data_IF_972425133735
#
_entry.id   IF_972425133735
#
_cell.length_a   1.000
_cell.length_b   1.000
_cell.length_c   1.000
_cell.angle_alpha   90.00
_cell.angle_beta   90.00
_cell.angle_gamma   90.00
#
_symmetry.space_group_name_H-M   'P 1'
#
loop_
_entity.id
_entity.type
_entity.pdbx_description
1 polymer ?
#
# COMPACT_ATOMS: atom_id res chain seq x y z
N UNK A 1 31.77 -11.89 -12.20
CA UNK A 1 31.49 -11.01 -13.26
C UNK A 1 29.96 -10.39 -12.66
N UNK A 2 29.17 -10.64 -12.90
CA UNK A 2 27.62 -10.62 -12.59
C UNK A 2 26.90 -10.59 -11.16
N UNK A 3 27.74 -11.40 -10.33
CA UNK A 3 27.60 -11.72 -8.89
C UNK A 3 28.15 -10.46 -8.73
N UNK A 4 28.96 -9.87 -8.58
CA UNK A 4 29.99 -8.63 -8.44
C UNK A 4 29.12 -7.47 -8.70
N UNK A 5 28.73 -7.20 -10.16
CA UNK A 5 27.65 -6.04 -10.51
C UNK A 5 26.87 -5.99 -9.17
N UNK A 6 26.24 -6.93 -9.18
CA UNK A 6 25.09 -6.98 -8.42
C UNK A 6 25.20 -6.66 -6.80
N UNK A 7 26.12 -7.38 -6.74
CA UNK A 7 26.98 -6.94 -4.97
C UNK A 7 27.12 -5.62 -5.01
N UNK A 8 28.07 -4.92 -6.56
CA UNK A 8 28.21 -3.15 -6.14
C UNK A 8 27.12 -2.84 -6.49
N UNK A 9 25.87 -2.94 -7.23
CA UNK A 9 24.95 -2.14 -7.51
C UNK A 9 24.17 -2.45 -5.60
N UNK A 10 23.89 -3.37 -5.07
CA UNK A 10 23.63 -3.42 -3.73
C UNK A 10 24.13 -2.34 -2.91
N UNK A 11 25.33 -2.61 -2.95
CA UNK A 11 26.02 -1.60 -1.90
C UNK A 11 25.86 -0.10 -1.95
N UNK A 12 25.56 0.22 -3.54
CA UNK A 12 25.54 1.49 -4.40
C UNK A 12 24.10 2.22 -3.45
N UNK A 13 23.23 1.56 -3.66
CA UNK A 13 22.23 1.47 -3.30
C UNK A 13 22.04 1.85 -1.53
N UNK A 14 22.83 0.60 -1.06
CA UNK A 14 22.56 1.33 0.17
C UNK A 14 23.51 2.25 1.13
N UNK A 15 24.50 2.92 0.19
CA UNK A 15 24.83 4.08 0.51
C UNK A 15 24.35 5.04 0.49
N UNK A 16 23.07 5.18 -1.05
CA UNK A 16 22.03 6.37 -1.31
C UNK A 16 21.35 6.30 -0.15
N UNK A 17 20.64 5.23 0.58
CA UNK A 17 19.72 5.24 1.59
C UNK A 17 20.55 5.61 2.76
N UNK A 18 21.63 5.50 2.86
CA UNK A 18 22.42 6.27 4.18
C UNK A 18 22.71 7.57 4.25
N UNK A 19 22.61 7.74 2.71
CA UNK A 19 22.81 9.48 2.73
C UNK A 19 21.91 10.21 2.80
N UNK A 20 20.86 9.41 2.12
CA UNK A 20 18.95 9.93 2.33
C UNK A 20 18.94 10.67 3.76
N UNK A 21 19.24 9.40 4.49
CA UNK A 21 18.35 8.97 5.89
C UNK A 21 19.93 10.07 6.88
N UNK A 22 20.56 10.25 6.49
CA UNK A 22 21.80 11.46 6.76
C UNK A 22 20.78 12.95 6.64
N UNK A 23 20.44 12.98 5.37
CA UNK A 23 19.85 14.55 4.95
C UNK A 23 18.37 14.42 6.05
N UNK A 24 17.85 13.57 6.05
CA UNK A 24 16.57 14.06 6.75
C UNK A 24 16.82 13.68 8.21
N UNK A 25 18.02 13.19 9.32
CA UNK A 25 18.39 13.55 10.00
C UNK A 25 19.10 15.27 10.32
N UNK A 26 19.90 15.49 9.37
CA UNK A 26 20.30 16.65 9.25
C UNK A 26 19.27 17.65 8.99
N UNK A 27 17.82 17.63 8.50
CA UNK A 27 16.94 18.36 8.37
C UNK A 27 16.27 18.46 9.74
N UNK A 28 15.95 17.49 10.36
CA UNK A 28 15.33 17.41 11.97
C UNK A 28 16.13 17.61 12.36
N UNK A 29 17.55 17.74 12.73
CA UNK A 29 17.79 18.33 13.43
C UNK A 29 18.19 19.96 13.48
N UNK A 30 18.29 20.17 12.15
CA UNK A 30 17.91 21.98 12.09
C UNK A 30 16.58 22.49 12.50
N UNK A 31 15.30 21.80 12.18
CA UNK A 31 14.50 22.18 12.54
C UNK A 31 14.54 21.93 14.21
N UNK A 32 15.31 21.63 15.36
CA UNK A 32 14.87 21.04 16.03
C UNK A 32 15.90 22.10 16.84
N UNK A 33 16.89 22.81 16.47
CA UNK A 33 17.77 23.53 16.67
C UNK A 33 17.08 25.30 16.11
N UNK A 34 16.12 25.08 15.38
CA UNK A 34 15.45 26.36 15.23
C UNK A 34 14.26 26.45 16.18
N UNK A 35 13.72 25.28 16.43
CA UNK A 35 12.84 25.29 17.31
C UNK A 35 12.91 25.95 18.74
N UNK A 36 14.13 24.93 19.27
CA UNK A 36 15.11 25.82 20.31
C UNK A 36 15.15 27.81 20.37
N UNK A 37 15.60 28.26 19.04
CA UNK A 37 16.45 29.13 18.74
C UNK A 37 14.80 30.15 19.12
N UNK A 38 14.06 29.35 18.58
CA UNK A 38 13.05 30.33 18.77
C UNK A 38 12.44 30.54 19.99
N UNK A 39 12.38 28.86 21.07
CA UNK A 39 11.91 28.76 22.60
C UNK A 39 12.96 30.13 23.30
N UNK A 40 14.16 29.90 23.41
CA UNK A 40 15.11 31.17 23.64
C UNK A 40 14.94 32.46 23.32
N UNK A 41 14.10 32.71 21.83
CA UNK A 41 14.24 33.94 22.19
C UNK A 41 12.86 34.51 22.61
N UNK A 42 11.68 33.69 22.10
CA UNK A 42 10.65 34.31 23.36
C UNK A 42 10.95 33.73 24.76
N UNK A 43 11.76 33.23 25.38
CA UNK A 43 12.15 33.71 27.19
C UNK A 43 12.75 34.66 27.21
N UNK A 44 13.94 35.01 25.85
CA UNK A 44 14.77 36.32 26.41
C UNK A 44 13.87 37.37 26.62
N UNK A 45 12.86 37.45 24.93
CA UNK A 45 11.86 38.61 24.78
C UNK A 45 10.80 39.02 26.16
N UNK A 46 10.74 37.81 26.95
CA UNK A 46 10.23 37.64 28.11
C UNK A 46 10.91 38.18 29.48
N UNK A 47 12.01 38.77 29.03
CA UNK A 47 12.92 38.81 30.65
C UNK A 47 13.53 40.34 30.15
N UNK A 48 13.10 40.88 28.74
CA UNK A 48 13.59 42.25 28.67
C UNK A 48 12.60 43.20 28.80
N UNK A 49 12.00 43.72 29.84
CA UNK A 49 11.15 44.80 30.06
C UNK A 49 12.63 45.84 30.62
N UNK A 50 11.98 46.55 30.12
CA UNK A 50 12.68 47.95 30.55
C UNK A 50 14.12 48.77 29.91
N UNK A 51 14.04 49.41 28.56
CA UNK A 51 14.68 50.27 29.09
C UNK A 51 14.87 51.83 27.58
N UNK A 52 14.19 50.95 26.11
CA UNK A 52 14.42 51.17 24.83
C UNK A 52 13.67 51.49 24.25
N UNK A 53 12.64 52.74 24.32
CA UNK A 53 11.66 53.18 23.37
C UNK A 53 11.51 54.37 23.42
N UNK A 54 12.74 54.98 22.78
CA UNK A 54 12.76 56.28 22.02
C UNK A 54 12.79 56.15 20.82
N UNK A 55 11.27 56.73 20.24
CA UNK A 55 11.70 57.15 18.99
C UNK A 55 11.19 56.08 17.48
N UNK A 56 10.15 56.28 17.12
CA UNK A 56 9.90 56.16 15.25
C UNK A 56 8.53 56.24 15.58
N UNK A 57 7.52 57.22 15.95
CA UNK A 57 6.22 57.25 15.57
C UNK A 57 5.96 58.79 14.88
N UNK A 58 6.62 58.52 13.72
CA UNK A 58 6.03 60.32 12.72
C UNK A 58 5.50 59.51 11.66
N UNK A 59 4.26 60.15 11.91
CA UNK A 59 3.24 59.99 10.51
C UNK A 59 1.74 60.06 11.39
N UNK A 60 1.32 61.54 11.46
CA UNK A 60 0.31 61.52 11.34
C UNK A 60 -1.49 61.43 11.67
N UNK A 61 -1.59 62.56 12.64
CA UNK A 61 -2.98 62.75 12.52
C UNK A 61 -3.44 64.31 13.62
N UNK A 62 -3.08 65.40 13.04
CA UNK A 62 -3.67 66.04 13.56
C UNK A 62 -5.29 66.00 13.98
N UNK A 63 -5.29 65.94 14.92
CA UNK A 63 -6.43 66.13 15.91
C UNK A 63 -6.27 66.88 17.27
N UNK A 64 -5.73 68.17 17.32
CA UNK A 64 -5.50 68.85 18.86
C UNK A 64 -6.69 68.66 18.80
N UNK A 65 -7.15 67.97 19.51
CA UNK A 65 -8.23 68.17 20.72
C UNK A 65 -7.52 68.93 21.82
N UNK A 66 -7.70 70.24 22.19
CA UNK A 66 -7.34 70.77 22.99
C UNK A 66 -7.91 69.99 24.15
N UNK A 67 -7.65 69.22 24.99
CA UNK A 67 -8.07 68.88 26.10
C UNK A 67 -7.61 69.70 26.81
N UNK A 68 -8.39 71.20 27.18
CA UNK A 68 -8.42 71.59 28.44
C UNK A 68 -8.16 70.82 29.81
N UNK A 69 -6.89 70.61 30.10
CA UNK A 69 -6.71 69.90 31.17
C UNK A 69 -7.12 70.70 32.15
N UNK A 70 -8.28 70.38 32.88
CA UNK A 70 -9.10 70.85 34.14
C UNK A 70 -7.83 70.95 35.23
N UNK A 71 -6.98 72.02 35.00
CA UNK A 71 -6.01 72.29 36.20
C UNK A 71 -6.66 72.96 37.77
N UNK A 72 -8.03 72.48 37.51
CA UNK A 72 -8.40 73.23 38.84
C UNK A 72 -8.15 71.70 40.27
N UNK A 73 -7.60 72.91 41.83
CA UNK A 73 -6.93 71.55 42.25
C UNK A 73 -8.21 70.93 42.63
N UNK A 74 -9.29 70.64 42.42
CA UNK A 74 -10.10 69.80 42.88
C UNK A 74 -10.37 68.68 41.77
N UNK A 75 -10.09 68.24 40.22
CA UNK A 75 -9.95 68.02 39.42
C UNK A 75 -8.76 66.82 39.41
N UNK A 76 -7.63 67.65 39.91
CA UNK A 76 -6.31 67.23 40.09
C UNK A 76 -6.59 66.24 41.79
N UNK A 77 -7.16 67.15 42.42
CA UNK A 77 -7.46 65.94 43.43
C UNK A 77 -8.26 64.67 43.61
N UNK A 78 -9.43 64.45 43.00
CA UNK A 78 -10.32 63.68 42.27
C UNK A 78 -9.29 62.35 41.80
N UNK A 79 -8.58 62.86 40.44
CA UNK A 79 -7.70 62.35 40.28
C UNK A 79 -6.94 61.29 41.03
N UNK A 80 -5.78 61.51 41.81
CA UNK A 80 -5.25 61.28 43.06
C UNK A 80 -6.20 60.75 44.41
N UNK A 81 -7.64 60.59 44.19
CA UNK A 81 -8.34 60.25 45.43
C UNK A 81 -7.83 58.68 44.92
N UNK A 82 -7.71 58.12 46.13
CA UNK A 82 -7.21 56.30 45.85
C UNK A 82 -8.16 55.80 45.06
N UNK A 83 -9.48 56.15 45.10
CA UNK A 83 -10.53 55.28 44.31
C UNK A 83 -10.68 55.87 42.67
N UNK A 84 -10.33 56.65 42.22
CA UNK A 84 -9.81 57.13 40.93
C UNK A 84 -8.50 56.50 40.54
N UNK A 85 -7.26 56.53 41.08
CA UNK A 85 -6.06 55.76 41.29
C UNK A 85 -6.77 53.98 40.58
N UNK A 86 -7.30 53.82 41.78
CA UNK A 86 -7.48 52.45 41.55
C UNK A 86 -8.69 51.93 40.46
N UNK A 87 -9.71 52.96 40.02
CA UNK A 87 -10.17 52.20 38.84
C UNK A 87 -9.23 52.84 37.47
N UNK A 88 -8.04 53.44 37.61
CA UNK A 88 -7.36 53.71 36.55
C UNK A 88 -6.65 52.38 36.30
N UNK A 89 -5.83 52.25 37.98
CA UNK A 89 -5.11 50.58 37.56
C UNK A 89 -5.83 49.53 36.53
N UNK A 90 -7.48 49.64 37.28
CA UNK A 90 -8.03 48.36 36.36
C UNK A 90 -8.73 48.91 35.54
N UNK A 91 -8.39 49.77 34.90
CA UNK A 91 -8.71 49.86 33.33
C UNK A 91 -7.49 49.43 32.13
N UNK A 92 -6.37 50.24 33.19
CA UNK A 92 -5.23 49.62 32.33
C UNK A 92 -5.01 48.01 32.50
N UNK A 93 -5.37 47.60 33.78
CA UNK A 93 -4.92 45.70 33.99
C UNK A 93 -6.02 45.20 32.89
N UNK A 94 -7.25 45.62 32.45
CA UNK A 94 -8.25 45.27 31.33
C UNK A 94 -7.68 45.47 29.84
N UNK A 95 -7.23 46.63 29.90
CA UNK A 95 -7.02 47.00 28.30
C UNK A 95 -5.66 46.05 28.29
N UNK A 96 -4.56 45.92 29.04
CA UNK A 96 -3.91 44.99 28.95
C UNK A 96 -4.16 43.52 28.60
N UNK A 97 -4.70 43.33 29.50
CA UNK A 97 -5.49 41.57 29.01
C UNK A 97 -6.60 41.69 27.54
N UNK A 98 -7.25 42.65 27.39
CA UNK A 98 -7.64 42.64 25.81
C UNK A 98 -6.73 43.06 24.83
N UNK A 99 -5.65 43.62 24.80
CA UNK A 99 -4.20 43.50 23.97
C UNK A 99 -3.58 41.99 24.05
N UNK A 100 -3.61 41.42 25.68
CA UNK A 100 -2.43 40.06 25.48
C UNK A 100 -3.71 39.27 24.26
N UNK A 101 -5.06 39.21 24.82
CA UNK A 101 -5.53 38.21 23.91
C UNK A 101 -6.12 38.47 22.56
N UNK A 102 -5.92 39.58 22.11
CA UNK A 102 -6.09 40.48 20.97
C UNK A 102 -4.44 39.92 20.38
N UNK A 103 -3.40 40.04 20.46
CA UNK A 103 -2.18 39.36 20.25
C UNK A 103 -2.02 37.56 20.19
N UNK A 104 -2.41 37.23 21.23
CA UNK A 104 -3.10 35.65 21.07
C UNK A 104 -3.37 35.50 19.65
N UNK A 105 -5.12 35.90 19.58
CA UNK A 105 -5.79 35.69 18.43
C UNK A 105 -5.19 35.51 16.66
N UNK A 106 -4.20 36.89 16.68
CA UNK A 106 -3.46 37.16 15.49
C UNK A 106 -2.64 35.82 15.87
N UNK A 107 -1.40 35.48 16.47
CA UNK A 107 -0.56 34.57 16.57
C UNK A 107 -1.49 33.17 16.15
N UNK A 108 -2.32 32.53 16.90
CA UNK A 108 -3.34 31.83 16.52
C UNK A 108 -3.48 32.14 14.93
N UNK A 109 -4.31 33.28 14.48
CA UNK A 109 -4.57 33.25 13.03
C UNK A 109 -3.42 33.04 12.14
N UNK A 110 -2.36 33.86 12.24
CA UNK A 110 -0.98 33.40 11.97
C UNK A 110 -0.53 31.65 11.69
N UNK A 111 -1.16 30.91 12.54
CA UNK A 111 -0.41 29.49 12.62
C UNK A 111 -1.37 29.29 11.55
N UNK A 112 -3.01 29.56 12.07
CA UNK A 112 -3.78 28.47 10.93
C UNK A 112 -3.36 28.68 9.70
N UNK A 113 -3.56 30.09 9.25
CA UNK A 113 -2.73 30.58 7.87
C UNK A 113 -1.61 30.12 7.38
N UNK A 114 -0.80 29.80 8.49
CA UNK A 114 0.63 29.26 7.48
C UNK A 114 0.36 27.61 7.37
N UNK A 115 -0.28 26.71 8.26
CA UNK A 115 -0.87 25.46 8.25
C UNK A 115 -1.72 25.42 6.99
N UNK A 116 -2.44 26.05 6.83
CA UNK A 116 -3.35 26.44 5.30
C UNK A 116 -2.30 26.19 4.46
N UNK A 117 -1.79 27.19 4.64
CA UNK A 117 -0.82 27.49 3.43
C UNK A 117 0.62 25.91 2.82
N UNK A 118 0.88 25.27 3.93
CA UNK A 118 1.41 24.20 3.78
C UNK A 118 0.52 23.12 3.37
N UNK A 119 -0.62 23.14 3.92
CA UNK A 119 -1.66 21.99 3.31
C UNK A 119 -1.70 21.83 1.75
N UNK A 120 -2.16 23.04 1.25
CA UNK A 120 -2.27 23.21 0.27
C UNK A 120 -1.15 23.30 -0.89
N UNK A 121 0.42 23.54 -0.44
CA UNK A 121 1.07 22.85 -1.15
C UNK A 121 1.42 21.65 -1.37
N UNK A 122 1.49 20.85 -0.19
CA UNK A 122 1.49 19.15 -0.41
C UNK A 122 0.04 18.88 -0.83
N UNK A 123 -0.87 18.97 -1.27
CA UNK A 123 -1.90 19.14 -2.17
C UNK A 123 -1.70 19.40 -3.60
N UNK A 124 -0.86 19.83 -3.71
CA UNK A 124 -0.48 20.53 -5.08
C UNK A 124 0.48 19.96 -5.65
N UNK A 125 1.58 19.57 -4.47
CA UNK A 125 2.66 18.20 -4.82
C UNK A 125 2.18 17.16 -5.15
N UNK A 126 1.13 16.52 -4.32
CA UNK A 126 0.15 15.02 -4.51
C UNK A 126 -0.22 15.00 -5.67
N UNK A 127 -1.03 16.14 -6.41
CA UNK A 127 -1.82 16.27 -7.60
C UNK A 127 -0.28 16.60 -8.52
N UNK A 128 0.51 16.59 -8.80
CA UNK A 128 1.67 17.09 -9.43
C UNK A 128 2.60 15.37 -9.27
N UNK A 129 2.71 14.75 -8.66
CA UNK A 129 2.87 13.57 -7.96
C UNK A 129 1.80 12.64 -9.45
N UNK A 130 0.97 12.38 -8.91
CA UNK A 130 -0.44 11.53 -9.69
C UNK A 130 -0.17 12.02 -11.00
N UNK A 131 -0.12 13.26 -11.88
CA UNK A 131 0.42 13.41 -12.99
C UNK A 131 1.45 12.82 -13.48
N UNK A 132 2.77 12.82 -13.22
CA UNK A 132 3.90 12.19 -13.50
C UNK A 132 3.58 10.77 -13.22
N UNK A 133 2.60 10.47 -12.69
CA UNK A 133 2.90 8.65 -12.27
C UNK A 133 1.73 8.12 -13.26
N UNK A 134 0.63 9.14 -14.04
CA UNK A 134 -0.33 8.96 -14.89
C UNK A 134 0.48 8.44 -16.37
N UNK A 135 1.48 10.40 -16.73
CA UNK A 135 2.33 10.31 -17.91
C UNK A 135 3.27 9.02 -17.81
N UNK A 136 3.61 8.45 -16.64
CA UNK A 136 4.76 7.45 -16.42
C UNK A 136 3.79 6.15 -17.26
N UNK A 137 2.80 5.59 -16.68
CA UNK A 137 2.07 4.56 -17.11
C UNK A 137 1.80 4.82 -18.36
N UNK A 138 1.08 6.13 -18.99
CA UNK A 138 0.61 6.47 -20.65
C UNK A 138 2.16 6.10 -21.58
N UNK A 139 3.22 6.64 -21.08
CA UNK A 139 4.40 6.54 -21.83
C UNK A 139 5.13 4.86 -21.46
N UNK A 140 5.01 4.45 -20.69
CA UNK A 140 5.27 3.11 -20.39
C UNK A 140 4.17 1.69 -21.50
N UNK A 141 3.06 2.25 -21.31
CA UNK A 141 2.06 1.50 -22.17
C UNK A 141 2.16 2.00 -23.50
N UNK A 142 2.29 2.76 -24.16
CA UNK A 142 2.43 3.62 -25.40
C UNK A 142 4.14 2.91 -25.41
N UNK A 143 5.09 2.63 -25.23
CA UNK A 143 6.62 2.48 -25.33
C UNK A 143 6.37 0.65 -26.29
N UNK A 144 5.44 0.46 -24.33
CA UNK A 144 5.13 -1.20 -24.98
C UNK A 144 4.48 -1.80 -25.92
N UNK A 145 3.60 -0.89 -26.38
CA UNK A 145 2.74 -1.21 -27.79
C UNK A 145 3.49 -0.52 -28.81
N UNK A 146 4.49 -0.27 -28.93
CA UNK A 146 5.47 0.52 -29.86
C UNK A 146 6.40 -0.62 -30.10
N UNK A 147 7.41 -1.09 -28.94
CA UNK A 147 8.17 -2.79 -29.21
C UNK A 147 7.14 -3.63 -29.44
N UNK A 148 5.94 -4.19 -28.86
CA UNK A 148 5.29 -5.29 -29.50
C UNK A 148 4.82 -4.74 -31.03
N UNK A 149 4.17 -3.70 -31.55
CA UNK A 149 4.40 -3.31 -32.95
C UNK A 149 5.62 -3.32 -33.69
N UNK A 150 6.68 -3.11 -33.48
CA UNK A 150 7.71 -3.34 -33.92
C UNK A 150 8.21 -4.61 -34.18
N UNK A 151 8.22 -5.53 -32.95
CA UNK A 151 8.48 -6.94 -32.69
C UNK A 151 7.32 -8.16 -33.70
N UNK A 152 6.03 -7.58 -33.76
CA UNK A 152 5.19 -8.46 -34.61
C UNK A 152 5.29 -8.93 -35.85
N UNK A 153 5.73 -7.73 -36.99
CA UNK A 153 6.22 -7.59 -37.89
C UNK A 153 7.67 -8.81 -38.18
N UNK A 154 8.69 -8.56 -37.14
CA UNK A 154 9.53 -9.36 -37.24
C UNK A 154 9.54 -10.45 -36.80
N UNK A 155 8.65 -10.83 -36.07
CA UNK A 155 7.89 -12.64 -35.30
C UNK A 155 7.87 -12.99 -36.58
N UNK A 156 6.23 -12.06 -37.57
CA UNK A 156 5.66 -12.48 -38.61
C UNK A 156 6.48 -12.89 -39.77
N UNK A 157 7.93 -12.05 -40.13
CA UNK A 157 8.86 -12.33 -41.24
C UNK A 157 9.26 -13.36 -40.78
N UNK A 158 10.38 -13.82 -39.22
CA UNK A 158 11.13 -14.86 -38.90
C UNK A 158 10.01 -16.39 -39.01
N UNK A 159 8.88 -16.32 -39.06
CA UNK A 159 7.99 -17.40 -38.97
C UNK A 159 7.30 -17.93 -40.66
N UNK A 160 7.86 -16.98 -41.86
CA UNK A 160 7.38 -17.29 -42.92
C UNK A 160 9.23 -17.40 -43.42
N UNK A 161 9.88 -16.73 -42.86
CA UNK A 161 11.37 -17.62 -43.07
C UNK A 161 11.50 -18.68 -42.89
N UNK A 162 10.88 -19.13 -41.36
CA UNK A 162 11.08 -20.90 -40.72
C UNK A 162 10.04 -21.29 -42.15
N UNK A 163 9.20 -20.62 -42.19
CA UNK A 163 7.87 -21.71 -43.21
C UNK A 163 8.85 -22.07 -44.48
N UNK A 164 9.97 -20.85 -45.40
CA UNK A 164 10.45 -21.03 -46.28
C UNK A 164 11.75 -21.85 -46.18
N UNK A 165 12.48 -22.14 -45.12
CA UNK A 165 13.41 -22.82 -44.80
C UNK A 165 12.83 -24.08 -44.84
N UNK A 166 11.69 -24.93 -43.86
CA UNK A 166 11.57 -25.82 -43.69
C UNK A 166 10.96 -26.60 -45.16
N UNK A 167 10.53 -26.02 -46.01
CA UNK A 167 10.02 -26.20 -47.31
C UNK A 167 10.86 -26.72 -48.07
N UNK A 168 12.09 -25.66 -47.68
CA UNK A 168 13.39 -25.98 -48.82
C UNK A 168 13.98 -27.39 -48.55
N UNK A 169 14.53 -27.64 -47.09
CA UNK A 169 14.67 -28.75 -46.54
C UNK A 169 13.88 -29.70 -47.15
N UNK A 170 12.20 -29.57 -47.13
CA UNK A 170 11.63 -30.96 -47.56
C UNK A 170 12.01 -30.95 -48.77
N UNK A 171 12.11 -30.34 -50.02
CA UNK A 171 12.27 -30.27 -51.15
C UNK A 171 14.12 -30.87 -51.41
N UNK A 172 14.75 -30.27 -50.57
CA UNK A 172 16.19 -31.18 -50.81
C UNK A 172 15.81 -32.41 -50.38
N UNK A 173 15.24 -33.14 -48.93
CA UNK A 173 15.03 -33.98 -48.71
C UNK A 173 14.57 -35.16 -49.63
N UNK A 174 13.07 -34.37 -50.37
CA UNK A 174 12.93 -35.26 -51.66
C UNK A 174 14.07 -35.31 -52.63
N UNK A 175 14.21 -34.39 -52.95
CA UNK A 175 15.49 -34.16 -53.69
C UNK A 175 16.67 -35.66 -53.47
N UNK A 176 17.46 -35.53 -52.18
CA UNK A 176 18.09 -36.54 -51.94
C UNK A 176 17.14 -38.10 -51.84
N UNK A 177 16.20 -38.39 -51.28
CA UNK A 177 14.99 -39.06 -51.38
C UNK A 177 15.36 -40.11 -52.72
N UNK A 178 15.04 -38.70 -53.98
CA UNK A 178 14.68 -39.52 -55.57
C UNK A 178 16.30 -40.02 -55.91
N UNK A 179 17.58 -38.93 -54.83
CA UNK A 179 18.79 -39.34 -55.93
C UNK A 179 19.48 -40.30 -55.44
N UNK A 180 19.46 -40.64 -53.63
CA UNK A 180 20.11 -41.39 -53.09
C UNK A 180 19.50 -42.90 -53.29
N UNK A 181 18.29 -43.44 -53.86
CA UNK A 181 17.99 -44.60 -54.36
C UNK A 181 18.50 -44.73 -55.97
N UNK A 182 18.56 -43.54 -56.50
CA UNK A 182 18.79 -43.84 -57.89
C UNK A 182 20.42 -43.87 -58.16
N UNK A 183 21.60 -43.75 -57.28
CA UNK A 183 22.92 -43.84 -57.22
C UNK A 183 23.66 -44.90 -56.32
N UNK A 184 22.99 -45.74 -55.80
CA UNK A 184 23.17 -46.78 -54.94
C UNK A 184 22.71 -48.18 -55.68
N UNK A 185 22.14 -48.47 -56.66
CA UNK A 185 21.41 -49.31 -57.47
C UNK A 185 22.17 -49.75 -59.04
N UNK A 186 23.42 -48.45 -59.46
CA UNK A 186 23.58 -48.17 -60.69
C UNK A 186 25.13 -49.38 -60.89
N UNK A 187 24.83 -50.21 -60.80
CA UNK A 187 25.73 -51.39 -61.48
C UNK A 187 24.90 -52.65 -61.93
N UNK A 188 23.95 -52.26 -62.96
CA UNK A 188 23.44 -53.33 -63.78
C UNK A 188 21.88 -53.86 -63.79
N UNK A 189 20.82 -52.68 -63.43
CA UNK A 189 19.78 -53.11 -63.63
C UNK A 189 19.04 -52.21 -64.43
N UNK A 190 18.39 -52.63 -65.67
CA UNK A 190 17.93 -51.65 -66.84
C UNK A 190 16.82 -50.84 -66.15
N UNK A 191 17.04 -49.52 -66.36
CA UNK A 191 15.88 -48.38 -66.57
C UNK A 191 14.85 -49.09 -66.49
N UNK A 192 13.60 -49.28 -65.25
CA UNK A 192 12.44 -49.83 -65.55
C UNK A 192 11.78 -49.37 -66.71
N UNK A 193 11.19 -49.97 -67.56
CA UNK A 193 10.86 -49.87 -68.68
C UNK A 193 9.28 -49.01 -68.55
N UNK A 194 8.91 -49.24 -67.22
CA UNK A 194 8.03 -47.74 -67.02
C UNK A 194 8.43 -46.29 -67.14
N UNK A 195 9.49 -46.11 -66.80
CA UNK A 195 10.12 -44.40 -66.83
C UNK A 195 10.54 -44.01 -68.05
N UNK A 196 10.94 -45.35 -69.36
CA UNK A 196 11.30 -45.23 -70.89
C UNK A 196 9.34 -45.24 -70.82
N UNK A 197 8.70 -45.69 -71.34
CA UNK A 197 7.58 -45.67 -71.50
C UNK A 197 6.89 -44.25 -70.98
N UNK A 198 7.08 -43.49 -70.29
CA UNK A 198 6.32 -42.56 -69.50
C UNK A 198 6.95 -41.49 -70.59
N UNK A 199 8.45 -41.60 -70.56
CA UNK A 199 8.89 -40.46 -71.41
C UNK A 199 8.79 -40.72 -72.72
N UNK A 200 8.78 -41.85 -73.50
CA UNK A 200 8.18 -42.09 -74.81
C UNK A 200 6.69 -41.79 -75.20
N UNK A 201 5.94 -42.09 -74.41
CA UNK A 201 4.80 -41.42 -74.26
C UNK A 201 4.42 -39.94 -74.30
N UNK A 202 5.33 -39.21 -73.38
CA UNK A 202 5.31 -37.77 -73.27
C UNK A 202 5.74 -37.26 -74.36
N UNK A 203 6.85 -37.97 -75.25
CA UNK A 203 7.74 -37.28 -76.09
C UNK A 203 6.84 -37.90 -77.49
N UNK A 204 6.35 -39.12 -77.67
CA UNK A 204 5.08 -38.55 -78.60
C UNK A 204 3.88 -38.03 -78.51
N UNK A 205 3.38 -37.94 -77.25
CA UNK A 205 2.42 -36.31 -77.23
C UNK A 205 2.99 -35.21 -77.97
N UNK A 206 3.92 -34.85 -77.27
CA UNK A 206 4.72 -33.77 -78.21
C UNK A 206 4.75 -33.56 -79.52
N UNK A 207 5.67 -34.73 -79.81
CA UNK A 207 5.68 -34.55 -81.91
C UNK A 207 4.10 -34.60 -82.11
N UNK A 208 3.46 -35.00 -81.37
CA UNK A 208 1.93 -34.52 -82.32
C UNK A 208 1.70 -33.30 -81.71
N UNK A 209 1.48 -32.77 -80.25
CA UNK A 209 1.25 -31.24 -80.37
C UNK A 209 1.81 -30.48 -81.41
N UNK A 210 3.04 -30.49 -81.49
CA UNK A 210 3.91 -29.88 -82.46
C UNK A 210 3.20 -29.75 -83.81
N UNK A 211 2.67 -31.08 -84.51
CA UNK A 211 1.98 -31.64 -85.41
C UNK A 211 0.64 -30.92 -85.79
N UNK A 212 -0.01 -30.40 -84.44
CA UNK A 212 -1.30 -30.22 -84.48
C UNK A 212 -1.38 -28.05 -84.47
N UNK A 213 0.12 -28.17 -83.35
CA UNK A 213 0.28 -26.50 -84.10
C UNK A 213 1.29 -25.97 -84.80
N UNK A 214 1.19 -27.11 -85.89
CA UNK A 214 1.47 -26.32 -87.54
C UNK A 214 0.66 -25.73 -88.27
N UNK A 215 -0.90 -26.66 -87.89
CA UNK A 215 -1.98 -26.13 -88.66
C UNK A 215 -2.23 -24.89 -88.52
N UNK A 216 -2.55 -23.79 -88.85
CA UNK A 216 -2.85 -22.77 -89.61
C UNK A 216 -3.88 -22.43 -88.21
N UNK A 217 -5.73 -22.97 -88.01
CA UNK A 217 -6.30 -22.94 -87.09
C UNK A 217 -6.12 -22.98 -85.79
N UNK A 218 -4.94 -23.95 -85.27
CA UNK A 218 -4.42 -24.10 -84.23
C UNK A 218 -3.67 -22.75 -83.98
N UNK A 219 -2.68 -22.54 -84.63
CA UNK A 219 -2.07 -21.17 -84.43
C UNK A 219 -2.65 -19.96 -84.10
N UNK A 220 -4.18 -19.94 -84.76
CA UNK A 220 -4.98 -18.80 -84.06
C UNK A 220 -5.73 -19.06 -82.65
N UNK A 221 -5.91 -20.28 -82.50
CA UNK A 221 -6.07 -20.48 -80.79
C UNK A 221 -5.44 -20.23 -79.60
N UNK A 222 -4.22 -20.69 -80.42
CA UNK A 222 -3.01 -20.31 -79.62
C UNK A 222 -2.90 -19.44 -78.43
N UNK A 223 -2.96 -18.39 -78.59
CA UNK A 223 -3.04 -17.00 -77.83
C UNK A 223 -4.46 -17.18 -76.65
N UNK A 224 -5.44 -17.71 -77.39
CA UNK A 224 -6.63 -17.91 -76.41
C UNK A 224 -6.15 -18.27 -75.44
N UNK A 225 -6.01 -20.03 -76.11
CA UNK A 225 -5.51 -20.96 -75.06
C UNK A 225 -4.41 -20.76 -73.89
N UNK A 226 -3.39 -19.54 -74.59
CA UNK A 226 -2.19 -19.20 -73.27
C UNK A 226 -3.00 -18.13 -72.38
N UNK A 227 -3.95 -17.42 -72.89
CA UNK A 227 -4.76 -16.47 -71.45
C UNK A 227 -5.38 -17.39 -71.44
N UNK A 228 -6.10 -18.70 -71.30
CA UNK A 228 -6.66 -19.12 -70.85
C UNK A 228 -6.16 -20.04 -69.96
N UNK A 229 -5.06 -20.52 -70.00
CA UNK A 229 -3.85 -21.39 -69.04
C UNK A 229 -3.33 -20.22 -67.94
N UNK A 230 -2.99 -19.01 -68.64
CA UNK A 230 -2.44 -17.95 -67.54
C UNK A 230 -4.03 -17.69 -66.80
N UNK A 231 -5.00 -17.83 -66.93
CA UNK A 231 -5.95 -17.08 -66.33
C UNK A 231 -6.03 -18.50 -64.95
N UNK A 232 -5.97 -19.59 -65.43
CA UNK A 232 -6.39 -20.90 -64.86
C UNK A 232 -5.10 -20.82 -63.28
N UNK A 233 -4.21 -20.91 -64.18
CA UNK A 233 -2.90 -20.84 -63.13
C UNK A 233 -3.00 -19.60 -62.39
N UNK A 234 -3.20 -18.35 -62.67
CA UNK A 234 -3.41 -17.07 -61.56
C UNK A 234 -4.40 -17.36 -60.75
N UNK A 235 -5.89 -18.23 -61.34
CA UNK A 235 -6.83 -18.75 -59.85
C UNK A 235 -6.30 -19.44 -58.84
N UNK A 236 -5.41 -20.32 -59.62
CA UNK A 236 -4.78 -21.76 -58.92
C UNK A 236 -3.64 -21.17 -57.60
N UNK A 237 -2.88 -19.99 -58.39
CA UNK A 237 -2.38 -19.55 -57.55
C UNK A 237 -2.76 -18.01 -56.19
N UNK A 238 -4.10 -17.69 -56.90
CA UNK A 238 -4.52 -16.99 -55.82
C UNK A 238 -5.41 -17.85 -54.42
N UNK A 239 -5.88 -19.18 -55.31
CA UNK A 239 -6.44 -19.85 -54.11
C UNK A 239 -5.26 -20.29 -53.09
N UNK A 240 -4.37 -20.72 -54.09
CA UNK A 240 -3.41 -21.33 -52.77
C UNK A 240 -2.80 -20.47 -51.72
N UNK A 241 -2.28 -19.25 -52.28
CA UNK A 241 -2.23 -17.83 -51.14
C UNK A 241 -3.64 -17.58 -50.44
N UNK A 242 -4.86 -18.01 -50.76
CA UNK A 242 -5.90 -17.66 -50.18
C UNK A 242 -5.83 -18.91 -48.97
N UNK A 243 -5.43 -20.04 -49.23
CA UNK A 243 -5.72 -21.33 -48.47
C UNK A 243 -4.59 -21.10 -46.89
N UNK A 244 -3.53 -20.19 -47.46
CA UNK A 244 -2.11 -19.92 -46.68
C UNK A 244 -2.64 -19.29 -45.65
N UNK A 245 -3.34 -18.11 -45.64
CA UNK A 245 -4.27 -16.87 -45.24
C UNK A 245 -4.94 -17.52 -44.26
N UNK A 246 -5.98 -18.58 -44.59
CA UNK A 246 -7.25 -19.22 -44.62
C UNK A 246 -6.12 -20.39 -42.93
N UNK A 247 -5.27 -20.81 -43.31
CA UNK A 247 -4.52 -21.90 -42.34
C UNK A 247 -4.00 -20.59 -41.19
N UNK A 248 -3.17 -19.29 -41.79
CA UNK A 248 -2.73 -18.70 -40.51
C UNK A 248 -4.03 -17.70 -39.86
N UNK A 249 -4.80 -17.78 -40.54
CA UNK A 249 -6.03 -17.33 -39.30
C UNK A 249 -7.28 -18.36 -38.62
N UNK A 250 -7.10 -19.98 -39.26
CA UNK A 250 -7.16 -20.90 -38.25
C UNK A 250 -6.43 -21.05 -37.35
N UNK A 251 -4.93 -20.93 -37.21
CA UNK A 251 -3.95 -21.28 -36.50
C UNK A 251 -4.02 -20.15 -35.38
N UNK A 252 -3.92 -18.56 -35.72
CA UNK A 252 -4.34 -17.74 -34.80
C UNK A 252 -5.72 -17.79 -34.21
N UNK A 253 -6.82 -18.27 -34.51
CA UNK A 253 -7.87 -18.50 -33.69
C UNK A 253 -7.79 -19.44 -32.29
N UNK A 254 -6.85 -20.86 -32.36
CA UNK A 254 -6.40 -21.11 -30.95
C UNK A 254 -5.30 -20.82 -30.71
N UNK A 255 -4.42 -19.77 -30.88
CA UNK A 255 -3.30 -19.20 -30.48
C UNK A 255 -3.75 -18.22 -29.54
N UNK A 256 -4.91 -17.28 -30.40
CA UNK A 256 -5.26 -15.85 -29.52
C UNK A 256 -5.86 -16.53 -28.35
N UNK A 257 -6.76 -17.76 -28.65
CA UNK A 257 -7.68 -18.18 -27.21
C UNK A 257 -6.95 -18.62 -26.30
N UNK A 258 -5.68 -19.23 -26.56
CA UNK A 258 -4.54 -19.31 -25.33
C UNK A 258 -4.14 -18.20 -24.87
N UNK A 259 -3.48 -17.47 -25.68
CA UNK A 259 -2.83 -15.50 -25.13
C UNK A 259 -3.81 -15.29 -23.84
N UNK A 260 -5.64 -15.41 -25.28
CA UNK A 260 -6.22 -14.31 -24.04
C UNK A 260 -6.21 -15.45 -22.93
N UNK A 261 -6.66 -16.84 -22.28
CA UNK A 261 -7.08 -17.48 -21.81
C UNK A 261 -5.52 -17.23 -20.42
N UNK A 262 -4.33 -17.45 -21.09
CA UNK A 262 -2.97 -16.84 -20.42
C UNK A 262 -2.88 -15.14 -19.92
N UNK A 263 -3.53 -14.05 -20.47
CA UNK A 263 -3.71 -12.72 -20.07
C UNK A 263 -5.04 -12.81 -18.67
N UNK A 264 -5.80 -13.57 -19.36
CA UNK A 264 -7.25 -13.62 -17.74
C UNK A 264 -6.19 -14.68 -16.67
N UNK A 265 -5.70 -15.34 -16.76
CA UNK A 265 -4.86 -16.10 -15.45
C UNK A 265 -3.83 -14.90 -15.44
N UNK A 266 -3.09 -14.25 -15.80
CA UNK A 266 -1.53 -13.73 -15.72
C UNK A 266 -2.56 -12.19 -14.68
N UNK A 267 -4.12 -11.61 -14.71
CA UNK A 267 -5.01 -10.92 -14.26
C UNK A 267 -5.43 -11.43 -12.89
N UNK A 268 -5.82 -12.62 -12.98
CA UNK A 268 -6.50 -13.22 -11.80
C UNK A 268 -5.35 -13.15 -10.71
N UNK A 269 -4.02 -13.93 -11.34
CA UNK A 269 -3.03 -13.93 -10.37
C UNK A 269 -2.32 -12.22 -9.52
N UNK A 270 -2.70 -11.62 -10.15
CA UNK A 270 -2.17 -9.65 -10.35
C UNK A 270 -3.01 -9.62 -8.78
N UNK A 271 -4.61 -9.84 -9.54
CA UNK A 271 -5.79 -9.63 -8.47
C UNK A 271 -5.25 -10.14 -7.11
N UNK A 272 -4.74 -11.81 -7.18
CA UNK A 272 -4.72 -12.65 -6.15
C UNK A 272 -3.51 -11.98 -5.00
N UNK A 273 -2.63 -11.39 -5.56
CA UNK A 273 -1.53 -10.89 -5.47
C UNK A 273 -1.52 -9.26 -4.52
N UNK A 274 -2.33 -8.68 -5.41
CA UNK A 274 -2.72 -7.06 -4.55
C UNK A 274 -3.62 -7.50 -3.45
N UNK A 275 -4.44 -8.61 -3.29
CA UNK A 275 -5.19 -8.61 -1.95
C UNK A 275 -4.28 -9.32 -0.93
N UNK A 276 -3.56 -10.08 -1.21
CA UNK A 276 -2.18 -10.85 -0.44
C UNK A 276 -1.79 -9.37 0.68
N UNK A 277 -1.17 -8.90 -0.70
CA UNK A 277 -0.43 -7.77 0.15
C UNK A 277 -0.59 -6.55 0.80
N UNK A 278 -2.26 -6.39 0.38
CA UNK A 278 -2.77 -5.56 1.25
C UNK A 278 -3.78 -6.37 2.47
N UNK A 279 -3.84 -7.41 2.40
CA UNK A 279 -3.81 -8.36 4.09
C UNK A 279 -2.83 -8.46 4.88
N UNK A 280 -1.65 -8.57 4.04
CA UNK A 280 -0.17 -8.86 4.97
C UNK A 280 0.19 -7.33 5.19
N UNK A 281 0.15 -6.73 4.83
CA UNK A 281 0.25 -4.76 5.61
C UNK A 281 -1.05 -4.65 7.13
N UNK A 282 -2.10 -5.59 6.78
CA UNK A 282 -2.93 -5.14 7.61
C UNK A 282 -2.82 -6.46 9.09
N UNK A 283 -2.31 -7.34 8.62
CA UNK A 283 -1.74 -8.33 9.55
C UNK A 283 -0.33 -8.00 10.34
N UNK A 284 0.49 -7.04 9.47
CA UNK A 284 1.32 -6.66 10.20
C UNK A 284 1.64 -5.57 10.84
N UNK A 285 0.23 -4.51 10.49
CA UNK A 285 -0.24 -3.47 12.17
C UNK A 285 -1.08 -4.07 12.39
N UNK A 286 -1.66 -4.74 12.84
CA UNK A 286 -2.24 -6.07 13.57
C UNK A 286 -1.53 -6.78 14.78
N UNK A 287 -0.44 -7.33 14.22
CA UNK A 287 0.74 -7.68 14.85
C UNK A 287 1.33 -6.76 15.61
N UNK A 288 1.70 -5.66 15.12
CA UNK A 288 2.44 -4.42 15.96
C UNK A 288 1.69 -4.15 17.08
N UNK A 289 0.17 -3.86 16.79
CA UNK A 289 -0.81 -3.38 17.63
C UNK A 289 -0.69 -4.35 18.95
N UNK A 290 -0.82 -5.61 18.51
CA UNK A 290 -0.43 -6.74 19.61
C UNK A 290 0.70 -6.61 20.57
N UNK A 291 1.45 -6.60 19.79
CA UNK A 291 3.24 -6.67 20.71
C UNK A 291 3.65 -4.73 21.16
N UNK A 292 2.85 -3.94 21.04
CA UNK A 292 2.93 -2.53 21.95
C UNK A 292 2.18 -3.06 22.70
N UNK A 293 0.33 -3.53 22.63
CA UNK A 293 -0.26 -3.66 24.02
C UNK A 293 0.45 -4.58 25.05
N UNK A 294 1.03 -5.71 24.45
CA UNK A 294 2.03 -6.85 25.55
C UNK A 294 3.23 -6.42 25.56
N UNK A 295 4.01 -5.44 25.26
CA UNK A 295 5.38 -4.54 25.68
C UNK A 295 4.74 -3.81 27.16
N UNK A 296 3.12 -3.03 27.05
CA UNK A 296 2.77 -2.40 28.42
C UNK A 296 2.22 -3.24 29.64
N UNK A 297 1.73 -4.33 29.18
CA UNK A 297 1.45 -5.01 29.85
C UNK A 297 2.74 -6.52 30.61
N UNK A 298 3.40 -6.57 30.11
CA UNK A 298 4.84 -7.31 30.20
C UNK A 298 5.95 -6.13 31.03
N UNK A 299 5.94 -5.05 30.80
CA UNK A 299 6.49 -3.97 32.01
C UNK A 299 6.00 -3.83 33.23
N UNK A 300 4.16 -4.07 33.47
CA UNK A 300 3.89 -4.10 34.66
C UNK A 300 3.17 -4.57 35.20
N UNK A 301 3.95 -5.90 34.55
CA UNK A 301 4.24 -7.66 35.51
C UNK A 301 5.11 -7.58 35.95
N UNK A 302 5.77 -7.40 35.00
CA UNK A 302 7.56 -7.15 35.13
C UNK A 302 8.12 -6.27 36.58
N UNK A 303 7.54 -5.32 36.73
CA UNK A 303 7.24 -3.77 37.56
C UNK A 303 7.17 -4.79 38.69
N UNK A 304 5.93 -4.87 38.96
CA UNK A 304 5.45 -5.77 39.81
C UNK A 304 5.49 -7.00 40.69
N UNK A 305 6.74 -7.56 39.76
CA UNK A 305 7.31 -8.86 40.34
C UNK A 305 8.40 -8.27 40.72
N UNK A 306 9.52 -7.38 40.11
CA UNK A 306 10.96 -6.88 40.76
C UNK A 306 10.07 -6.05 41.98
N UNK A 307 9.58 -5.51 41.84
CA UNK A 307 8.87 -4.70 43.34
C UNK A 307 8.84 -5.76 44.59
N UNK A 308 8.16 -6.70 44.33
CA UNK A 308 7.86 -7.92 45.32
C UNK A 308 9.02 -8.53 45.64
N UNK A 309 9.99 -9.10 44.85
CA UNK A 309 11.19 -9.44 45.17
C UNK A 309 12.30 -9.05 45.71
N UNK A 310 12.45 -7.65 45.50
CA UNK A 310 12.99 -6.51 46.16
C UNK A 310 12.81 -5.33 46.54
N UNK A 311 11.65 -5.78 47.88
CA UNK A 311 11.27 -4.93 48.51
C UNK A 311 12.11 -3.38 48.73
N UNK A 312 11.66 -2.14 48.18
CA UNK A 312 13.14 -0.66 48.37
C UNK A 312 13.11 -1.11 49.88
N UNK A 313 14.41 -0.43 50.26
CA UNK A 313 14.98 -0.73 51.61
C UNK A 313 14.16 0.36 52.49
N UNK A 314 13.92 1.34 51.78
CA UNK A 314 13.04 2.64 52.07
C UNK A 314 11.44 2.55 52.74
N UNK A 315 11.28 1.26 52.15
CA UNK A 315 9.59 0.96 52.82
C UNK A 315 9.40 -0.09 53.81
N UNK A 316 10.70 -0.73 54.14
CA UNK A 316 10.96 -1.79 55.47
C UNK A 316 11.24 -1.16 56.32
N UNK A 317 11.90 0.67 55.93
CA UNK A 317 12.11 1.50 57.39
C UNK A 317 10.31 2.48 58.10
N UNK A 318 9.53 2.08 57.53
CA UNK A 318 8.56 2.79 57.55
C UNK A 318 7.69 2.40 58.98
N UNK A 319 8.62 2.51 60.06
CA UNK A 319 8.07 2.26 61.34
C UNK A 319 8.76 2.19 62.66
N UNK A 320 9.42 3.06 62.43
CA UNK A 320 10.05 4.08 63.63
C UNK A 320 9.52 5.87 63.97
N UNK A 321 8.84 6.33 63.83
CA UNK A 321 7.94 7.80 64.04
C UNK A 321 9.20 8.05 65.19
N UNK A 322 10.20 8.47 65.57
CA UNK A 322 10.85 9.18 66.28
C UNK A 322 11.89 10.53 65.51
N UNK A 323 11.62 11.76 65.13
CA UNK A 323 11.98 12.91 66.27
C UNK A 323 13.68 12.55 66.59
N UNK A 324 14.38 13.69 65.46
CA UNK A 324 14.95 14.79 66.25
C UNK A 324 15.74 15.39 65.13
N UNK A 325 15.20 16.24 64.62
CA UNK A 325 15.81 17.65 64.25
C UNK A 325 17.18 17.79 65.27
N UNK A 326 18.37 17.38 64.55
CA UNK A 326 19.93 18.01 64.82
C UNK A 326 20.65 18.52 63.73
N UNK A 327 20.74 19.92 63.60
CA UNK A 327 21.55 20.66 62.62
C UNK A 327 23.57 20.31 62.91
N UNK A 328 23.86 19.21 61.91
CA UNK A 328 25.71 19.53 62.38
C UNK A 328 26.06 19.93 60.49
N UNK A 329 26.67 20.76 60.71
CA UNK A 329 27.64 21.66 59.88
C UNK A 329 28.28 20.28 59.40
N UNK A 330 28.84 20.53 58.10
CA UNK A 330 30.15 20.55 57.77
C UNK A 330 31.09 19.95 57.87
N UNK A 331 31.55 18.35 57.08
CA UNK A 331 32.75 17.98 57.13
C UNK A 331 33.22 17.49 55.63
N UNK A 332 34.11 18.27 55.30
CA UNK A 332 34.52 17.98 53.56
C UNK A 332 35.80 17.05 54.00
N UNK A 333 36.17 16.22 53.85
CA UNK A 333 36.79 15.17 53.48
C UNK A 333 36.34 13.70 52.87
N UNK A 334 36.82 14.24 51.47
CA UNK A 334 36.46 13.32 49.92
C UNK A 334 37.86 12.20 50.22
N UNK A 335 37.50 11.07 51.21
CA UNK A 335 38.48 9.78 51.11
C UNK A 335 38.11 8.73 50.06
N UNK A 336 38.39 9.41 48.82
CA UNK A 336 38.04 8.29 47.99
C UNK A 336 38.59 6.61 48.24
N UNK A 337 38.14 5.77 48.89
CA UNK A 337 38.07 4.45 49.36
C UNK A 337 37.73 3.93 47.71
N UNK A 338 38.90 3.57 47.72
CA UNK A 338 39.09 2.26 46.34
C UNK A 338 38.69 1.19 46.20
N UNK A 339 38.40 0.77 47.37
CA UNK A 339 37.52 -0.97 47.98
C UNK A 339 36.46 -1.12 47.90
N UNK A 340 35.86 -2.16 46.84
CA UNK A 340 35.09 -2.26 46.28
C UNK A 340 33.93 -1.75 45.81
N UNK A 341 34.63 -2.90 44.46
CA UNK A 341 33.48 -2.56 42.82
C UNK A 341 32.10 -2.48 43.54
N UNK A 342 31.07 -1.16 44.03
CA UNK A 342 30.12 -1.07 44.96
C UNK A 342 29.42 -1.86 43.62
N UNK A 343 28.54 -3.17 43.72
CA UNK A 343 27.15 -3.05 43.27
C UNK A 343 26.46 -2.54 42.45
N UNK A 344 26.79 -2.42 41.38
CA UNK A 344 25.97 -1.64 40.38
C UNK A 344 24.62 -1.62 40.86
N UNK A 345 23.87 -1.35 41.83
CA UNK A 345 22.26 -1.55 41.64
C UNK A 345 21.60 -1.26 40.70
N UNK A 346 21.22 -1.68 39.27
CA UNK A 346 20.52 -1.11 38.74
C UNK A 346 19.28 -0.48 38.73
N UNK A 347 18.71 0.33 38.33
CA UNK A 347 17.41 1.03 38.46
C UNK A 347 16.28 0.15 38.62
N UNK A 348 14.93 0.37 38.88
CA UNK A 348 14.15 -0.38 38.70
C UNK A 348 13.70 -1.08 37.30
N UNK A 349 13.89 0.52 36.23
CA UNK A 349 13.53 0.88 35.04
C UNK A 349 14.62 -0.13 33.90
N UNK A 350 15.64 -0.59 34.51
CA UNK A 350 16.95 -1.07 33.97
C UNK A 350 16.88 -2.58 33.81
N UNK A 351 16.21 -2.92 35.22
CA UNK A 351 16.33 -4.07 35.54
C UNK A 351 14.56 -4.75 34.81
N UNK A 352 14.31 -3.85 34.73
CA UNK A 352 12.78 -4.52 33.63
C UNK A 352 13.00 -4.58 32.17
N UNK A 353 13.99 -3.54 31.98
CA UNK A 353 14.30 -3.72 30.51
C UNK A 353 14.96 -5.05 30.01
N UNK A 354 16.10 -5.48 31.04
CA UNK A 354 16.75 -6.65 31.05
C UNK A 354 15.96 -7.86 31.15
N UNK A 355 15.16 -7.94 31.66
CA UNK A 355 13.91 -9.00 31.85
C UNK A 355 13.23 -8.94 30.99
N UNK A 356 12.61 -7.79 29.93
CA UNK A 356 12.31 -8.06 29.19
C UNK A 356 12.20 -9.20 27.99
N UNK A 357 11.22 -9.93 27.51
CA UNK A 357 11.16 -10.80 26.51
C UNK A 357 11.70 -10.24 25.33
N UNK A 358 13.08 -11.11 24.05
CA UNK A 358 13.68 -10.41 23.25
C UNK A 358 12.32 -9.76 22.46
N UNK A 359 12.26 -9.27 21.20
CA UNK A 359 11.10 -8.41 20.33
C UNK A 359 11.03 -9.69 19.38
N UNK A 360 12.13 -10.24 18.97
CA UNK A 360 11.58 -11.23 17.99
C UNK A 360 10.86 -12.37 18.47
N UNK A 361 10.94 -12.62 19.81
CA UNK A 361 10.25 -14.21 20.31
C UNK A 361 8.77 -13.57 20.36
N UNK A 362 9.13 -12.53 21.31
CA UNK A 362 7.25 -11.74 21.18
C UNK A 362 6.64 -12.01 20.08
N UNK A 363 7.22 -11.43 18.90
CA UNK A 363 6.72 -11.00 17.36
C UNK A 363 6.33 -12.57 17.18
N UNK A 364 7.03 -13.67 16.94
CA UNK A 364 6.80 -14.79 16.39
C UNK A 364 5.34 -15.42 17.49
N UNK A 365 5.94 -15.36 18.97
CA UNK A 365 4.72 -16.07 19.29
C UNK A 365 3.49 -15.20 18.94
N UNK A 366 3.24 -13.79 19.17
CA UNK A 366 2.01 -13.34 18.72
C UNK A 366 1.36 -13.30 17.21
N UNK A 367 2.76 -13.56 16.26
CA UNK A 367 2.15 -13.77 15.28
C UNK A 367 1.37 -15.53 15.05
N UNK A 368 1.91 -16.18 15.51
CA UNK A 368 1.56 -17.60 15.64
C UNK A 368 0.21 -18.00 16.19
N UNK A 369 0.09 -17.13 17.33
CA UNK A 369 -1.40 -17.11 18.21
C UNK A 369 -2.63 -16.27 17.76
N UNK A 370 -2.01 -15.05 17.13
CA UNK A 370 -2.97 -14.23 15.91
C UNK A 370 -3.54 -15.69 14.28
N UNK A 371 -2.44 -16.31 14.22
CA UNK A 371 -2.95 -16.91 13.07
C UNK A 371 -3.51 -18.34 13.62
N UNK A 372 -3.42 -19.02 14.96
CA UNK A 372 -4.18 -20.19 15.31
C UNK A 372 -5.59 -19.27 15.64
N UNK A 373 -6.01 -18.27 16.09
CA UNK A 373 -7.05 -17.58 16.67
C UNK A 373 -7.66 -16.83 15.31
N UNK A 374 -7.47 -16.92 14.03
CA UNK A 374 -7.60 -16.69 12.64
C UNK A 374 -8.36 -17.99 11.89
N UNK A 375 -8.08 -18.80 12.48
CA UNK A 375 -8.66 -20.09 12.31
C UNK A 375 -9.58 -20.37 13.08
N UNK A 376 -9.69 -20.31 14.61
CA UNK A 376 -10.53 -20.65 15.10
C UNK A 376 -11.91 -19.75 14.83
N UNK A 377 -11.90 -18.81 14.46
CA UNK A 377 -12.86 -17.25 14.26
C UNK A 377 -13.32 -17.91 13.03
N UNK A 378 -12.75 -18.63 12.07
CA UNK A 378 -13.53 -18.81 10.93
C UNK A 378 -14.93 -19.52 10.72
N UNK A 379 -15.46 -20.50 11.54
CA UNK A 379 -16.80 -20.85 11.89
C UNK A 379 -17.68 -20.08 12.84
N UNK A 380 -17.35 -19.19 13.24
CA UNK A 380 -17.84 -18.23 13.81
C UNK A 380 -18.26 -16.39 12.75
N UNK A 381 -17.17 -16.62 12.18
CA UNK A 381 -17.84 -15.94 10.81
C UNK A 381 -18.66 -15.96 10.00
N UNK A 382 -18.77 -17.83 9.77
CA UNK A 382 -19.52 -18.52 8.99
C UNK A 382 -20.88 -18.04 9.64
N UNK A 383 -21.14 -18.64 10.90
CA UNK A 383 -22.34 -18.33 11.67
C UNK A 383 -22.69 -17.07 11.51
N UNK A 384 -22.18 -15.93 11.64
CA UNK A 384 -22.34 -14.59 11.80
C UNK A 384 -22.97 -14.00 10.59
N UNK A 385 -22.03 -14.83 9.15
CA UNK A 385 -23.02 -14.24 7.23
C UNK A 385 -24.03 -14.91 7.38
N UNK A 386 -24.43 -16.47 8.00
CA UNK A 386 -26.15 -16.54 8.27
C UNK A 386 -26.88 -15.84 9.27
N UNK A 387 -26.13 -15.69 10.23
CA UNK A 387 -27.14 -14.54 11.25
C UNK A 387 -27.41 -13.23 10.38
N UNK A 388 -26.71 -12.32 9.54
CA UNK A 388 -26.85 -11.48 8.60
C UNK A 388 -27.65 -11.78 7.78
N UNK A 389 -27.61 -12.53 6.49
CA UNK A 389 -28.74 -13.27 5.90
C UNK A 389 -29.73 -12.89 6.62
N UNK A 390 -30.22 -13.97 7.55
CA UNK A 390 -31.67 -13.72 8.15
C UNK A 390 -31.85 -12.17 8.96
N UNK A 391 -31.13 -11.63 9.04
CA UNK A 391 -31.09 -10.36 9.54
C UNK A 391 -31.84 -9.30 8.50
N UNK A 392 -31.15 -9.58 7.54
CA UNK A 392 -31.58 -8.96 5.57
C UNK A 392 -32.91 -9.53 5.69
N UNK A 393 -33.00 -10.65 6.00
CA UNK A 393 -35.02 -10.99 5.60
C UNK A 393 -35.76 -10.54 6.92
N UNK A 394 -35.12 -10.46 7.92
CA UNK A 394 -36.25 -9.29 8.86
C UNK A 394 -35.91 -8.02 8.64
N UNK A 395 -35.23 -7.30 8.29
CA UNK A 395 -35.26 -5.92 8.34
C UNK A 395 -36.32 -5.55 6.79
N UNK A 396 -35.86 -6.83 6.10
CA UNK A 396 -36.91 -6.57 4.72
C UNK A 396 -38.25 -6.62 5.07
N UNK A 397 -38.66 -7.52 5.80
CA UNK A 397 -40.18 -7.68 6.42
C UNK A 397 -40.61 -6.49 7.42
N UNK A 398 -39.32 -6.23 7.99
CA UNK A 398 -39.92 -4.92 9.18
C UNK A 398 -40.49 -4.01 7.77
N UNK A 399 -39.61 -3.63 7.19
CA UNK A 399 -39.68 -2.56 5.71
C UNK A 399 -40.90 -2.33 5.31
N UNK A 400 -41.45 -3.96 5.10
CA UNK A 400 -42.47 -4.14 4.63
C UNK A 400 -44.10 -3.94 5.74
N UNK A 401 -43.42 -4.12 6.54
CA UNK A 401 -44.31 -3.99 8.07
C UNK A 401 -44.96 -2.69 8.01
N UNK A 402 -43.79 -1.63 8.29
CA UNK A 402 -44.03 -0.21 8.65
C UNK A 402 -44.55 0.28 7.13
N UNK A 403 -44.48 -0.09 6.10
CA UNK A 403 -44.95 0.05 5.00
C UNK A 403 -46.55 0.44 4.79
N UNK A 404 -46.71 -0.87 5.55
CA UNK A 404 -48.44 -1.27 5.53
C UNK A 404 -49.23 -0.45 6.43
N UNK A 405 -48.06 -0.41 7.92
CA UNK A 405 -48.74 0.12 8.97
C UNK A 405 -49.02 2.19 8.69
N UNK A 406 -48.00 2.52 7.45
CA UNK A 406 -48.30 3.81 7.34
C UNK A 406 -48.96 3.67 6.21
N UNK A 407 -49.68 2.93 5.28
CA UNK A 407 -50.72 2.76 4.43
C UNK A 407 -51.82 2.59 5.08
N UNK A 408 -51.93 2.22 6.45
CA UNK A 408 -53.51 1.62 6.80
C UNK A 408 -53.82 3.44 7.44
N UNK A 409 -52.19 3.56 8.19
CA UNK A 409 -52.52 4.45 9.04
C UNK A 409 -53.22 6.02 8.42
N UNK A 410 -52.49 6.12 6.78
CA UNK A 410 -52.71 6.90 5.96
C UNK A 410 -54.64 6.79 5.47
N UNK A 411 -54.94 5.91 5.55
CA UNK A 411 -56.51 5.54 4.77
C UNK A 411 -57.45 5.87 6.22
N UNK A 412 -56.77 5.66 7.12
CA UNK A 412 -57.83 5.87 8.34
C UNK A 412 -57.32 7.68 9.04
N UNK A 413 -58.00 8.34 8.05
CA UNK A 413 -58.35 10.09 8.23
C UNK A 413 -59.28 10.05 9.33
N UNK A 414 -58.22 10.75 10.35
CA UNK A 414 -58.47 11.72 11.31
C UNK A 414 -58.91 11.23 13.44
N UNK A 415 -58.46 10.66 13.84
CA UNK A 415 -58.26 9.74 14.97
C UNK A 415 -56.86 9.99 14.96
N UNK A 416 -56.51 12.12 15.67
CA UNK A 416 -55.42 11.92 16.04
C UNK A 416 -54.94 11.67 17.58
N UNK A 417 -53.93 11.32 17.65
CA UNK A 417 -53.61 10.99 19.07
C UNK A 417 -53.58 9.76 19.45
N UNK A 418 -52.42 8.66 18.48
CA UNK A 418 -51.77 7.83 18.69
C UNK A 418 -50.40 8.27 19.31
N UNK A 419 -49.55 8.66 20.14
CA UNK A 419 -48.07 9.60 19.62
C UNK A 419 -47.33 8.31 19.66
N UNK A 420 -46.93 8.38 18.13
CA UNK A 420 -44.98 8.45 17.46
C UNK A 420 -44.24 7.15 18.23
N UNK A 421 -44.54 6.14 19.13
CA UNK A 421 -43.87 5.47 19.79
C UNK A 421 -44.30 3.48 19.54
N UNK A 422 -45.17 3.18 18.74
CA UNK A 422 -45.83 2.05 19.00
C UNK A 422 -44.75 1.41 17.38
N UNK A 423 -44.13 2.15 16.35
CA UNK A 423 -43.33 1.69 15.94
C UNK A 423 -42.27 0.68 16.30
N UNK A 424 -42.58 -0.31 15.88
CA UNK A 424 -41.54 -1.55 16.23
C UNK A 424 -40.07 -1.15 15.84
N UNK A 425 -39.18 -1.00 16.83
CA UNK A 425 -37.59 -0.51 16.55
C UNK A 425 -36.98 -1.89 15.06
N UNK A 426 -36.40 -1.17 14.17
CA UNK A 426 -35.18 -2.09 13.48
C UNK A 426 -34.95 -3.12 13.98
N UNK A 427 -34.92 -4.10 13.75
CA UNK A 427 -34.15 -5.17 14.32
C UNK A 427 -32.47 -5.23 14.77
N UNK A 428 -32.02 -5.57 15.81
CA UNK A 428 -30.46 -5.19 15.96
C UNK A 428 -29.98 -5.77 15.18
N UNK A 429 -28.81 -5.55 14.45
CA UNK A 429 -27.70 -6.27 14.07
C UNK A 429 -27.19 -7.55 14.63
N UNK A 430 -26.45 -8.67 13.90
CA UNK A 430 -25.62 -9.82 15.00
C UNK A 430 -24.37 -8.72 15.14
N UNK A 431 -23.53 -9.38 16.15
CA UNK A 431 -22.49 -8.92 16.80
C UNK A 431 -21.46 -9.60 16.05
N UNK A 432 -20.78 -8.63 15.20
CA UNK A 432 -19.54 -9.47 14.57
C UNK A 432 -18.32 -9.88 15.52
N UNK A 433 -18.14 -11.10 14.95
CA UNK A 433 -16.66 -11.84 15.33
C UNK A 433 -15.53 -10.95 14.98
N UNK A 434 -14.75 -10.68 16.51
CA UNK A 434 -13.58 -9.71 16.11
C UNK A 434 -12.55 -10.40 16.66
N UNK A 435 -11.29 -10.32 15.41
CA UNK A 435 -9.90 -11.21 15.33
C UNK A 435 -8.80 -10.70 16.29
N UNK A 436 -9.40 -9.12 17.07
CA UNK A 436 -8.34 -8.86 18.22
C UNK A 436 -8.38 -9.64 19.25
N UNK A 437 -7.77 -9.98 20.15
CA UNK A 437 -7.46 -10.39 21.59
C UNK A 437 -7.65 -9.14 22.19
N UNK A 438 -8.68 -9.82 24.00
CA UNK A 438 -8.55 -9.20 24.55
C UNK A 438 -7.64 -9.08 25.58
N UNK A 439 -7.50 -7.92 26.53
CA UNK A 439 -6.49 -7.71 26.97
C UNK A 439 -6.24 -8.89 28.27
N UNK A 440 -6.98 -9.75 28.79
CA UNK A 440 -6.74 -10.73 29.71
C UNK A 440 -6.55 -12.17 28.58
N UNK A 441 -6.55 -11.78 27.45
CA UNK A 441 -6.06 -13.00 26.60
C UNK A 441 -4.67 -12.75 26.36
N UNK A 442 -4.58 -11.43 26.04
CA UNK A 442 -2.97 -10.69 26.08
C UNK A 442 -2.49 -11.26 27.08
N UNK A 443 -2.99 -11.10 29.15
CA UNK A 443 -2.12 -11.58 29.36
C UNK A 443 -1.77 -12.88 29.86
N UNK A 444 -2.90 -13.67 29.12
CA UNK A 444 -2.65 -15.36 29.49
C UNK A 444 -1.77 -15.54 28.53
N UNK A 445 -1.24 -15.01 27.16
CA UNK A 445 -0.49 -15.23 26.05
C UNK A 445 1.32 -15.40 27.10
N UNK A 446 1.11 -13.80 27.44
CA UNK A 446 2.09 -13.58 28.13
C UNK A 446 2.74 -14.50 29.26
N UNK A 447 1.64 -15.03 30.06
CA UNK A 447 2.16 -16.09 30.93
C UNK A 447 2.24 -17.48 30.44
N UNK A 448 1.73 -17.49 29.07
CA UNK A 448 1.84 -18.99 28.54
C UNK A 448 3.51 -18.56 28.01
N UNK A 449 4.19 -17.76 27.60
CA UNK A 449 4.80 -17.12 26.77
C UNK A 449 6.22 -16.74 27.41
N UNK A 450 6.43 -16.35 28.60
CA UNK A 450 6.95 -16.57 29.89
C UNK A 450 7.61 -17.76 30.12
N UNK A 451 6.33 -18.93 30.61
CA UNK A 451 7.29 -20.62 30.22
C UNK A 451 7.87 -21.13 30.10
N UNK A 452 7.41 -20.68 28.43
CA UNK A 452 7.80 -21.62 27.23
C UNK A 452 7.44 -20.43 26.26
N UNK A 453 8.81 -20.20 25.26
CA UNK A 453 8.57 -19.39 24.26
C UNK A 453 7.79 -20.42 22.69
N UNK A 454 8.28 -21.50 22.82
CA UNK A 454 7.21 -22.70 21.79
C UNK A 454 6.34 -22.90 22.02
N UNK A 455 5.52 -22.47 23.29
CA UNK A 455 3.94 -22.32 23.89
C UNK A 455 3.26 -22.42 23.21
N UNK A 456 2.94 -21.94 21.76
CA UNK A 456 2.31 -21.47 21.39
C UNK A 456 0.75 -22.49 20.67
N UNK A 457 -0.50 -21.84 20.75
CA UNK A 457 -1.58 -22.88 20.18
C UNK A 457 -1.41 -23.02 18.49
N UNK A 458 -1.26 -24.70 18.29
CA UNK A 458 -0.86 -25.44 17.58
C UNK A 458 -2.51 -25.60 16.92
N UNK A 459 -2.81 -25.57 15.48
CA UNK A 459 -3.93 -25.44 15.00
C UNK A 459 -4.23 -27.25 14.20
N UNK A 460 -4.79 -27.48 15.00
CA UNK A 460 -5.24 -29.24 15.14
C UNK A 460 -6.08 -29.39 13.77
N UNK A 461 -5.97 -30.51 13.63
CA UNK A 461 -6.81 -31.46 12.60
C UNK A 461 -8.34 -31.07 12.85
N UNK A 462 -8.66 -31.08 13.90
CA UNK A 462 -9.63 -30.69 14.48
C UNK A 462 -10.60 -29.63 14.18
N UNK A 463 -9.72 -28.41 14.34
CA UNK A 463 -10.05 -26.82 13.63
C UNK A 463 -9.71 -26.89 12.52
N UNK A 464 -9.05 -27.54 11.31
CA UNK A 464 -9.32 -27.54 9.86
C UNK A 464 -10.68 -28.53 9.62
N UNK A 465 -10.80 -29.52 10.03
CA UNK A 465 -12.53 -30.11 10.07
C UNK A 465 -13.52 -29.64 10.18
N UNK A 466 -13.74 -28.88 11.04
CA UNK A 466 -14.89 -27.95 11.85
C UNK A 466 -15.01 -26.63 10.46
N UNK A 467 -13.69 -26.01 10.21
CA UNK A 467 -13.85 -25.15 8.95
C UNK A 467 -13.76 -25.67 7.71
N UNK A 468 -13.77 -27.13 7.34
CA UNK A 468 -14.60 -27.72 6.18
C UNK A 468 -15.76 -27.84 6.06
N UNK A 469 -16.06 -28.28 7.22
CA UNK A 469 -17.93 -28.27 7.69
C UNK A 469 -18.65 -27.42 8.06
N UNK A 470 -17.82 -26.28 7.90
CA UNK A 470 -18.55 -24.74 7.51
C UNK A 470 -18.37 -24.73 6.32
N UNK A 471 -17.41 -24.99 5.82
CA UNK A 471 -17.76 -24.40 4.42
C UNK A 471 -18.44 -25.44 3.32
N UNK A 472 -18.79 -26.18 3.55
CA UNK A 472 -19.46 -27.52 3.27
C UNK A 472 -21.53 -27.37 3.50
N UNK A 473 -21.45 -26.05 3.86
CA UNK A 473 -23.03 -26.02 4.62
C UNK A 473 -22.82 -24.42 4.20
#
# INVERSE_FOLDING_TARGET
>A
TDFECEMAMRRQAQLERIKIYRYQRRADDGTHSVRIGLLESVIKGSTMGSDDSRSLYSGQSESSDILLRNSSSEYINSMYAPEAVLMHRRQQAYDWECRRDLALQRLVASEASREARVEAALLLKARRMEEIEKWKRHGKAEEQRRRTQGNWLAALAFASFMCFVMDEVNLLRMKRGNLGAADSSRQGAPRTTLARIQYEAVLAQQQELERLMASKEVQELVPFLQAYFALRLNIRRRRRAAMVVMACLKSWRTAGKIMLATRKFHEQCRRIQRAWRAAKARFDRNTQLCCDRWMRFERQVLSRELSAAHPSPAAASGGAATSRRASVKQSKTRRVSTKGVGEIQLTLQERVKVALLPEQVRRQFVENELRFRRFALLPHIYAWHDAMDKYWKKVESWRQDRLASHSVAAATDKTKTSTGDDLRPPPARPPCPVHMPSDDQLLKWLSRCRKSSTSYSKIDESCVKSVAKALQR
#
